data_IF_626774570069
#
_entry.id   IF_626774570069
#
_cell.length_a   1.000
_cell.length_b   1.000
_cell.length_c   1.000
_cell.angle_alpha   90.00
_cell.angle_beta   90.00
_cell.angle_gamma   90.00
#
_symmetry.space_group_name_H-M   'P 1'
#
loop_
_entity.id
_entity.type
_entity.pdbx_description
1 polymer ?
#
# COMPACT_ATOMS: atom_id res chain seq x y z
N UNK A 1 -47.11 -42.42 -58.25
CA UNK A 1 -47.88 -41.03 -56.91
C UNK A 1 -47.78 -41.41 -55.80
N UNK A 2 -45.99 -41.73 -55.26
CA UNK A 2 -46.01 -41.98 -53.62
C UNK A 2 -44.59 -42.15 -53.78
N UNK A 3 -44.17 -40.55 -53.25
CA UNK A 3 -42.36 -40.34 -53.32
C UNK A 3 -42.32 -39.02 -53.17
N UNK A 4 -43.19 -38.64 -51.92
CA UNK A 4 -43.56 -37.42 -51.98
C UNK A 4 -43.98 -36.28 -50.25
N UNK A 5 -43.72 -37.47 -49.51
CA UNK A 5 -44.06 -37.13 -48.09
C UNK A 5 -42.61 -37.59 -47.11
N UNK A 6 -41.62 -38.06 -47.45
CA UNK A 6 -40.61 -38.60 -46.11
C UNK A 6 -39.78 -37.22 -46.45
N UNK A 7 -39.47 -36.16 -46.30
CA UNK A 7 -38.88 -34.41 -46.01
C UNK A 7 -39.19 -33.58 -45.48
N UNK A 8 -40.33 -33.92 -44.86
CA UNK A 8 -40.92 -32.43 -43.80
C UNK A 8 -40.65 -32.87 -42.41
N UNK A 9 -40.07 -34.19 -41.89
CA UNK A 9 -39.95 -34.48 -40.48
C UNK A 9 -38.81 -34.64 -39.62
N UNK A 10 -37.59 -34.02 -40.26
CA UNK A 10 -36.13 -33.64 -39.65
C UNK A 10 -35.52 -32.58 -39.88
N UNK A 11 -36.63 -31.24 -39.75
CA UNK A 11 -36.25 -29.90 -39.69
C UNK A 11 -37.03 -29.27 -37.81
N UNK A 12 -37.31 -30.50 -37.03
CA UNK A 12 -38.07 -29.76 -35.68
C UNK A 12 -37.05 -30.13 -34.24
N UNK A 13 -35.56 -30.78 -34.62
CA UNK A 13 -34.90 -30.96 -33.06
C UNK A 13 -33.77 -30.63 -33.13
N UNK A 14 -33.65 -29.20 -32.98
CA UNK A 14 -32.37 -28.42 -32.33
C UNK A 14 -31.94 -27.25 -32.13
N UNK A 15 -32.79 -26.77 -31.25
CA UNK A 15 -32.50 -25.71 -30.60
C UNK A 15 -33.23 -25.88 -29.44
N UNK A 16 -32.17 -26.59 -28.39
CA UNK A 16 -31.57 -26.63 -27.24
C UNK A 16 -30.34 -25.56 -26.83
N UNK A 17 -31.14 -24.31 -26.69
CA UNK A 17 -30.30 -22.93 -26.23
C UNK A 17 -30.01 -23.74 -25.25
N UNK A 18 -28.63 -23.85 -25.23
CA UNK A 18 -27.73 -24.18 -23.42
C UNK A 18 -27.52 -22.51 -22.69
N UNK A 19 -28.70 -22.60 -22.00
CA UNK A 19 -28.48 -21.47 -20.81
C UNK A 19 -28.29 -21.73 -19.77
N UNK A 20 -26.84 -21.64 -20.03
CA UNK A 20 -25.84 -21.53 -19.15
C UNK A 20 -26.35 -20.71 -18.05
N UNK A 21 -26.29 -21.14 -16.45
CA UNK A 21 -26.78 -20.87 -15.51
C UNK A 21 -26.13 -19.35 -15.13
N UNK A 22 -27.33 -18.35 -15.80
CA UNK A 22 -26.77 -17.15 -15.21
C UNK A 22 -27.42 -16.38 -13.36
N UNK A 23 -27.37 -18.21 -12.74
CA UNK A 23 -27.91 -17.47 -11.55
C UNK A 23 -26.23 -17.68 -10.56
N UNK A 24 -25.65 -18.12 -10.89
CA UNK A 24 -24.44 -18.44 -9.86
C UNK A 24 -23.66 -16.99 -9.10
N UNK A 25 -24.18 -15.30 -9.31
CA UNK A 25 -23.66 -14.50 -9.28
C UNK A 25 -24.24 -13.43 -8.12
N UNK A 26 -25.57 -14.17 -8.24
CA UNK A 26 -26.70 -13.17 -7.20
C UNK A 26 -26.29 -13.24 -5.68
N UNK A 27 -25.93 -14.44 -5.44
CA UNK A 27 -25.75 -14.47 -3.78
C UNK A 27 -24.12 -14.03 -3.40
N UNK A 28 -23.43 -13.31 -4.07
CA UNK A 28 -21.99 -13.15 -3.42
C UNK A 28 -22.05 -11.68 -2.61
N UNK A 29 -21.16 -11.62 -1.29
CA UNK A 29 -20.43 -13.29 -1.22
C UNK A 29 -21.58 -13.98 -0.34
N UNK A 30 -21.41 -15.12 -0.19
CA UNK A 30 -22.05 -16.42 1.05
C UNK A 30 -21.41 -17.49 1.18
N UNK A 31 -19.58 -16.79 1.47
CA UNK A 31 -18.86 -17.36 2.11
C UNK A 31 -18.07 -16.37 2.43
N UNK A 32 -17.07 -16.74 4.14
CA UNK A 32 -16.14 -15.81 4.27
C UNK A 32 -14.99 -15.28 3.17
N UNK A 33 -14.65 -14.07 3.20
CA UNK A 33 -13.65 -13.65 2.29
C UNK A 33 -12.26 -12.94 3.05
N UNK A 34 -11.12 -14.20 2.73
CA UNK A 34 -9.77 -13.97 2.58
C UNK A 34 -9.36 -12.33 2.47
N UNK A 35 -8.68 -11.50 3.47
CA UNK A 35 -7.67 -10.55 3.16
C UNK A 35 -6.75 -10.61 3.38
N UNK A 36 -5.97 -10.86 2.37
CA UNK A 36 -4.42 -11.09 2.37
C UNK A 36 -3.76 -9.92 2.97
N UNK A 37 -2.92 -10.07 3.87
CA UNK A 37 -1.72 -8.57 4.33
C UNK A 37 0.24 -9.42 4.12
N UNK A 38 0.55 -8.66 3.44
CA UNK A 38 2.16 -9.08 3.07
C UNK A 38 2.77 -8.81 4.32
N UNK A 39 2.50 -7.91 5.49
CA UNK A 39 3.17 -8.04 6.28
C UNK A 39 2.76 -8.26 7.92
N UNK A 40 3.33 -7.97 8.74
CA UNK A 40 3.51 -8.62 10.60
C UNK A 40 2.48 -8.13 10.82
N UNK A 41 1.64 -9.19 11.98
CA UNK A 41 0.38 -8.17 12.93
C UNK A 41 0.65 -7.28 13.43
N UNK A 42 -0.12 -6.63 13.43
CA UNK A 42 -0.15 -5.18 14.22
C UNK A 42 0.77 -3.87 13.90
N UNK A 43 1.31 -4.34 12.42
CA UNK A 43 1.81 -3.17 11.62
C UNK A 43 1.07 -2.60 11.25
N UNK A 44 1.37 -1.02 10.54
CA UNK A 44 0.46 -0.23 10.42
C UNK A 44 -0.49 -0.99 9.32
N UNK A 45 -0.27 -1.40 8.42
CA UNK A 45 -0.96 -2.14 7.27
C UNK A 45 -2.37 -3.12 7.50
N UNK A 46 -1.65 -4.12 8.50
CA UNK A 46 -2.29 -5.15 9.89
C UNK A 46 -3.35 -4.65 10.64
N UNK A 47 -3.36 -3.12 11.07
CA UNK A 47 -4.28 -2.66 11.70
C UNK A 47 -5.15 -1.61 11.09
N UNK A 48 -4.53 -1.19 9.68
CA UNK A 48 -5.78 -0.40 8.66
C UNK A 48 -6.98 -1.54 8.41
N UNK A 49 -6.20 -2.95 8.08
CA UNK A 49 -6.95 -4.29 7.40
C UNK A 49 -7.74 -4.64 8.13
N UNK A 50 -7.42 -5.16 9.25
CA UNK A 50 -8.54 -5.42 10.31
C UNK A 50 -9.73 -4.44 11.13
N UNK A 51 -9.10 -2.75 10.96
CA UNK A 51 -10.38 -2.51 11.30
C UNK A 51 -11.20 -2.01 10.04
N UNK A 52 -10.79 -1.68 8.45
CA UNK A 52 -11.97 -2.41 7.38
C UNK A 52 -12.47 -3.34 7.24
N UNK A 53 -11.62 -4.65 7.63
CA UNK A 53 -12.39 -5.90 7.73
C UNK A 53 -13.14 -6.10 8.73
N UNK A 54 -13.12 -5.67 10.00
CA UNK A 54 -14.61 -5.88 10.52
C UNK A 54 -15.68 -5.29 10.58
N UNK A 55 -15.83 -4.17 9.95
CA UNK A 55 -17.00 -3.04 9.55
C UNK A 55 -17.13 -3.59 7.67
N UNK A 56 -16.62 -4.39 7.06
CA UNK A 56 -16.99 -4.54 6.01
C UNK A 56 -17.77 -5.70 5.97
N UNK A 57 -17.10 -7.15 6.86
CA UNK A 57 -17.68 -7.94 6.94
C UNK A 57 -19.17 -7.99 7.75
N UNK A 58 -19.92 -6.79 8.32
CA UNK A 58 -21.47 -6.23 9.24
C UNK A 58 -21.87 -5.95 7.55
N UNK A 59 -20.91 -4.87 7.14
CA UNK A 59 -21.75 -4.58 5.55
C UNK A 59 -22.29 -5.68 4.69
N UNK A 60 -21.31 -6.43 4.64
CA UNK A 60 -21.36 -7.79 3.30
C UNK A 60 -22.03 -9.18 3.95
N UNK A 61 -22.58 -8.81 5.13
CA UNK A 61 -23.09 -10.02 5.53
C UNK A 61 -22.07 -11.50 5.82
N UNK A 62 -21.17 -11.65 5.54
CA UNK A 62 -20.15 -12.65 5.63
C UNK A 62 -18.47 -11.96 6.23
N UNK A 63 -18.41 -13.29 6.92
CA UNK A 63 -16.96 -12.53 7.63
C UNK A 63 -15.83 -12.05 6.91
N UNK A 64 -14.96 -11.27 6.84
CA UNK A 64 -13.69 -10.76 6.39
C UNK A 64 -12.32 -11.01 6.95
N UNK A 65 -12.12 -12.54 7.29
CA UNK A 65 -10.51 -12.83 7.39
C UNK A 65 -9.36 -12.36 7.08
N UNK A 66 -8.44 -11.31 8.25
CA UNK A 66 -7.62 -11.40 7.74
C UNK A 66 -6.19 -12.26 7.62
N UNK A 67 -5.50 -12.46 7.48
CA UNK A 67 -4.60 -13.15 7.19
C UNK A 67 -3.01 -12.68 6.53
N UNK A 68 -2.09 -13.23 7.61
CA UNK A 68 -0.84 -11.83 7.38
C UNK A 68 0.26 -12.86 6.44
N UNK A 69 0.31 -12.77 5.54
CA UNK A 69 1.50 -13.63 4.96
C UNK A 69 3.00 -12.85 4.51
N UNK A 70 3.64 -13.34 5.61
CA UNK A 70 4.87 -12.09 5.78
C UNK A 70 6.25 -12.52 4.82
N UNK A 71 6.73 -11.57 4.04
CA UNK A 71 8.05 -12.02 3.54
C UNK A 71 8.92 -11.12 1.89
N UNK A 72 9.62 -11.08 2.10
CA UNK A 72 10.20 -10.17 0.42
C UNK A 72 8.84 -9.24 0.06
N UNK A 73 9.67 -8.09 1.53
CA UNK A 73 8.81 -6.59 1.23
C UNK A 73 6.83 -7.24 0.93
N UNK A 74 6.34 -8.36 1.13
CA UNK A 74 4.96 -8.72 0.65
C UNK A 74 4.86 -8.77 -0.31
N UNK A 75 5.72 -9.48 -1.09
CA UNK A 75 6.16 -9.97 -2.22
C UNK A 75 5.10 -11.80 -2.47
N UNK A 76 5.40 -12.31 -1.18
CA UNK A 76 4.71 -13.55 -1.16
C UNK A 76 3.39 -13.56 -0.78
N UNK A 77 2.50 -12.35 -0.58
CA UNK A 77 1.61 -11.68 -0.16
C UNK A 77 0.56 -11.97 -2.03
N UNK A 78 1.40 -10.58 -2.47
CA UNK A 78 1.15 -10.45 -4.01
C UNK A 78 1.20 -11.68 -4.54
N UNK A 79 1.64 -12.21 -4.66
CA UNK A 79 2.20 -13.57 -5.75
C UNK A 79 0.78 -14.49 -5.25
N UNK A 80 0.82 -14.75 -4.01
CA UNK A 80 -0.39 -15.54 -3.58
C UNK A 80 -1.42 -15.57 -3.82
N UNK A 81 -2.17 -13.75 -3.70
CA UNK A 81 -3.31 -13.76 -4.38
C UNK A 81 -3.25 -12.96 -5.68
N UNK A 82 -2.63 -13.20 -6.92
CA UNK A 82 -2.56 -12.85 -8.35
C UNK A 82 -2.69 -14.41 -8.85
N UNK A 83 -2.48 -15.28 -7.49
CA UNK A 83 -2.48 -16.60 -8.10
C UNK A 83 -3.90 -17.52 -7.63
N UNK A 84 -4.41 -16.70 -6.73
CA UNK A 84 -5.72 -16.98 -6.63
C UNK A 84 -6.82 -17.44 -7.45
N UNK A 85 -8.15 -17.91 -7.27
CA UNK A 85 -9.18 -17.93 -7.86
C UNK A 85 -9.77 -16.56 -8.28
N UNK A 86 -10.13 -15.96 -9.53
CA UNK A 86 -10.68 -14.70 -9.73
C UNK A 86 -12.27 -14.69 -9.33
N UNK A 87 -12.77 -14.98 -7.72
CA UNK A 87 -13.78 -15.46 -7.61
C UNK A 87 -14.36 -14.16 -6.77
N UNK A 88 -13.76 -13.70 -6.15
CA UNK A 88 -13.55 -12.27 -5.00
C UNK A 88 -13.93 -12.27 -3.88
N UNK A 89 -13.49 -13.67 -3.49
CA UNK A 89 -12.80 -13.85 -2.35
C UNK A 89 -11.65 -14.34 -1.50
N UNK A 90 -11.03 -13.66 -2.12
CA UNK A 90 -9.28 -13.20 -2.03
C UNK A 90 -9.09 -11.90 -2.46
N UNK A 91 -8.47 -11.49 -1.29
CA UNK A 91 -8.18 -10.00 -2.08
C UNK A 91 -7.04 -9.50 -1.38
N UNK A 92 -6.20 -8.62 -1.74
CA UNK A 92 -4.73 -8.36 -1.34
C UNK A 92 -5.04 -6.85 -1.00
N UNK A 93 -4.59 -6.92 0.55
CA UNK A 93 -3.80 -5.60 1.20
C UNK A 93 -2.98 -5.07 0.64
N UNK A 94 -2.63 -3.77 -0.28
CA UNK A 94 -1.91 -3.85 -1.07
C UNK A 94 -0.78 -2.60 -0.78
N UNK A 95 0.00 -2.32 -0.75
CA UNK A 95 0.93 -1.08 -0.36
C UNK A 95 1.82 -0.84 -1.76
N UNK A 96 2.78 0.64 -1.22
CA UNK A 96 3.64 1.01 -2.65
C UNK A 96 4.63 -0.51 -3.02
N UNK A 97 4.63 -1.60 -2.50
CA UNK A 97 5.35 -2.82 -2.73
C UNK A 97 4.92 -3.49 -4.03
N UNK A 98 3.72 -3.25 -4.36
CA UNK A 98 3.03 -3.97 -5.25
C UNK A 98 3.76 -3.64 -6.58
N UNK A 99 3.74 -2.23 -6.85
CA UNK A 99 4.73 -1.47 -7.95
C UNK A 99 6.21 -1.42 -7.70
N UNK A 100 6.64 -1.13 -6.86
CA UNK A 100 8.33 -0.78 -6.55
C UNK A 100 8.64 -2.58 -6.46
N UNK A 101 8.08 -3.59 -5.98
CA UNK A 101 9.11 -4.73 -6.40
C UNK A 101 8.92 -5.43 -7.71
N UNK A 102 7.76 -5.17 -8.30
CA UNK A 102 7.73 -4.69 -10.05
C UNK A 102 8.61 -4.40 -10.75
N UNK A 103 9.10 -3.03 -9.98
CA UNK A 103 10.20 -2.38 -10.61
C UNK A 103 11.47 -2.49 -10.54
N UNK A 104 11.62 -3.07 -9.30
CA UNK A 104 13.15 -3.54 -8.91
C UNK A 104 13.59 -4.83 -9.06
N UNK A 105 12.49 -5.45 -8.89
CA UNK A 105 12.71 -7.43 -9.42
C UNK A 105 12.54 -8.13 -10.73
N UNK A 106 12.69 -7.08 -11.39
CA UNK A 106 12.54 -7.43 -13.07
C UNK A 106 13.08 -8.83 -13.42
N UNK A 107 11.96 -9.65 -13.62
CA UNK A 107 12.42 -10.93 -14.16
C UNK A 107 12.19 -12.19 -12.79
N UNK A 108 11.96 -11.23 -11.49
CA UNK A 108 11.92 -12.46 -10.59
C UNK A 108 10.51 -12.54 -9.54
N UNK A 109 9.96 -11.02 -10.15
CA UNK A 109 8.78 -11.31 -9.82
C UNK A 109 7.30 -11.68 -10.30
N UNK A 110 6.60 -12.60 -9.77
CA UNK A 110 5.99 -13.59 -10.58
C UNK A 110 4.29 -12.85 -10.98
N UNK A 111 4.31 -11.99 -10.79
CA UNK A 111 2.55 -11.16 -11.42
C UNK A 111 3.42 -9.47 -12.24
N UNK A 112 2.23 -9.09 -12.78
CA UNK A 112 2.46 -7.84 -13.47
C UNK A 112 1.18 -7.12 -12.48
N UNK A 113 2.00 -6.09 -11.69
CA UNK A 113 1.18 -5.15 -11.10
C UNK A 113 -0.30 -4.45 -11.96
N UNK A 114 -0.04 -3.85 -13.39
CA UNK A 114 -1.03 -3.45 -14.36
C UNK A 114 -1.66 -4.67 -14.81
N UNK A 115 -1.80 -5.74 -15.09
CA UNK A 115 -2.63 -6.92 -15.68
C UNK A 115 -3.13 -8.11 -14.49
N UNK A 116 -2.24 -7.99 -13.81
CA UNK A 116 -2.76 -9.25 -12.71
C UNK A 116 -3.67 -8.84 -11.79
N UNK A 117 -4.07 -7.66 -11.53
CA UNK A 117 -4.87 -7.12 -10.21
C UNK A 117 -6.13 -6.72 -10.70
N UNK A 118 -7.21 -6.03 -10.43
CA UNK A 118 -8.67 -5.45 -10.21
C UNK A 118 -8.28 -4.89 -8.87
N UNK A 119 -7.50 -3.54 -9.71
CA UNK A 119 -8.23 -2.43 -8.41
C UNK A 119 -9.85 -2.60 -7.89
N UNK A 120 -9.61 -2.20 -6.04
CA UNK A 120 -10.91 -2.12 -5.78
C UNK A 120 -10.97 -0.16 -5.09
N UNK A 121 -10.10 -0.20 -4.36
CA UNK A 121 -9.87 1.20 -3.62
C UNK A 121 -8.55 1.42 -2.98
N UNK A 122 -8.22 2.61 -3.03
CA UNK A 122 -7.26 3.40 -2.78
C UNK A 122 -7.80 3.64 -1.15
N UNK A 123 -7.42 2.97 -0.45
CA UNK A 123 -8.49 3.44 1.43
C UNK A 123 -7.48 4.38 1.66
N UNK A 124 -6.37 4.58 2.45
CA UNK A 124 -5.75 5.15 2.83
C UNK A 124 -4.60 5.57 2.56
N UNK A 125 -3.92 7.27 2.46
CA UNK A 125 -2.78 7.63 2.19
C UNK A 125 -2.01 7.78 4.11
N UNK A 126 -0.49 7.01 3.90
CA UNK A 126 0.44 6.83 4.86
C UNK A 126 1.09 8.02 4.84
N UNK A 127 0.88 9.75 5.04
CA UNK A 127 2.37 10.75 4.93
C UNK A 127 3.37 10.25 5.88
N UNK A 128 4.18 10.22 6.16
CA UNK A 128 5.59 9.91 6.61
C UNK A 128 6.07 11.03 7.49
N UNK A 129 6.50 11.10 8.98
CA UNK A 129 7.49 12.21 9.50
C UNK A 129 9.14 11.10 9.19
N UNK A 130 9.83 12.70 8.98
CA UNK A 130 11.82 12.33 8.60
C UNK A 130 11.65 12.57 10.49
N UNK A 131 12.28 11.40 11.16
CA UNK A 131 12.39 11.09 12.49
C UNK A 131 13.74 10.89 13.04
N UNK A 132 14.53 11.83 13.89
CA UNK A 132 15.67 11.06 14.68
C UNK A 132 15.62 10.81 16.26
N UNK A 133 16.46 10.06 17.00
CA UNK A 133 16.82 10.04 18.14
C UNK A 133 16.50 11.53 18.38
N UNK A 134 15.54 11.34 20.24
CA UNK A 134 15.64 12.35 20.91
C UNK A 134 16.80 13.07 21.26
N UNK A 135 17.77 12.42 21.46
CA UNK A 135 18.98 13.12 22.02
C UNK A 135 19.76 13.29 20.80
N UNK A 136 19.60 13.41 19.42
CA UNK A 136 19.81 13.48 18.24
C UNK A 136 20.66 14.82 18.30
N UNK A 137 21.88 14.94 17.27
CA UNK A 137 22.66 16.38 17.55
C UNK A 137 21.90 17.12 16.40
N UNK A 138 20.83 16.53 15.70
CA UNK A 138 19.78 16.75 14.29
C UNK A 138 18.96 17.69 15.10
N UNK A 139 18.73 18.94 15.00
CA UNK A 139 17.76 19.28 15.34
C UNK A 139 16.96 19.83 14.46
N UNK A 140 16.96 20.11 12.75
CA UNK A 140 16.86 20.62 11.84
C UNK A 140 17.04 19.27 10.68
N UNK A 141 15.81 19.43 9.82
CA UNK A 141 16.37 18.46 8.55
C UNK A 141 17.85 19.27 8.23
N UNK A 142 18.08 20.85 7.56
CA UNK A 142 19.36 21.35 7.44
C UNK A 142 20.46 20.96 8.59
N UNK A 143 20.34 20.61 9.32
CA UNK A 143 21.27 19.97 10.53
C UNK A 143 21.74 18.42 9.65
N UNK A 144 20.60 17.60 9.59
CA UNK A 144 21.06 16.41 9.16
C UNK A 144 21.39 16.38 7.69
N UNK A 145 20.97 17.04 7.01
CA UNK A 145 21.42 17.19 5.28
C UNK A 145 23.07 17.49 5.30
N UNK A 146 23.48 18.94 5.85
CA UNK A 146 25.27 19.23 5.96
C UNK A 146 25.72 18.29 6.27
N UNK A 147 25.53 17.87 7.55
CA UNK A 147 26.55 16.54 7.93
C UNK A 147 26.44 15.47 7.10
N UNK A 148 25.37 15.43 6.24
CA UNK A 148 25.46 14.24 5.57
C UNK A 148 26.36 14.81 3.81
N UNK A 149 26.60 15.95 3.82
CA UNK A 149 27.19 16.74 2.93
C UNK A 149 28.90 16.37 3.12
N UNK A 150 28.83 16.06 4.35
CA UNK A 150 30.71 16.03 5.28
C UNK A 150 31.45 15.05 4.46
N UNK A 151 30.59 13.92 4.07
CA UNK A 151 31.51 12.66 3.56
C UNK A 151 30.48 11.81 3.13
N UNK A 152 30.95 10.93 2.11
CA UNK A 152 30.06 9.67 2.11
C UNK A 152 29.52 8.95 2.94
N UNK A 153 28.43 8.17 3.25
CA UNK A 153 28.12 7.54 4.15
C UNK A 153 28.56 8.31 5.79
N UNK A 154 28.67 9.27 5.54
CA UNK A 154 28.24 10.07 7.32
C UNK A 154 26.82 10.49 7.85
N UNK A 155 26.01 9.65 7.46
CA UNK A 155 24.67 9.53 7.84
C UNK A 155 23.79 8.63 7.46
N UNK A 156 23.53 7.77 8.39
CA UNK A 156 22.70 6.82 8.33
C UNK A 156 20.89 6.41 8.13
N UNK A 157 20.14 5.62 7.51
CA UNK A 157 18.84 5.90 7.85
C UNK A 157 18.39 4.15 7.34
N UNK A 158 17.69 4.08 8.92
CA UNK A 158 16.33 2.90 8.62
C UNK A 158 15.24 2.77 7.62
N UNK A 159 14.93 1.49 7.57
CA UNK A 159 13.95 1.20 6.85
C UNK A 159 13.37 -0.19 7.43
N UNK A 160 11.92 -0.44 6.77
CA UNK A 160 11.18 -1.78 7.11
C UNK A 160 11.79 -2.80 5.72
N UNK A 161 13.18 -2.62 5.25
CA UNK A 161 14.08 -3.64 4.20
C UNK A 161 13.61 -2.83 2.69
N UNK A 162 14.35 -3.37 2.14
CA UNK A 162 14.72 -2.56 0.49
C UNK A 162 13.61 -2.24 -0.68
N UNK A 163 13.26 -1.47 -0.87
CA UNK A 163 11.91 -0.74 -1.55
C UNK A 163 10.76 -0.19 -1.05
N UNK A 164 10.63 -0.55 0.24
CA UNK A 164 9.93 -0.01 1.23
C UNK A 164 9.76 1.92 1.38
N UNK A 165 8.68 2.04 1.55
CA UNK A 165 8.74 3.48 1.58
C UNK A 165 9.67 4.36 2.52
N UNK A 166 10.16 4.20 4.02
CA UNK A 166 10.83 4.35 4.49
C UNK A 166 12.56 4.76 3.76
N UNK A 167 12.78 3.62 3.17
CA UNK A 167 13.90 3.22 2.02
C UNK A 167 14.00 4.37 0.73
N UNK A 168 12.49 4.75 0.12
CA UNK A 168 12.64 4.91 -0.80
C UNK A 168 12.81 6.69 -0.57
N UNK A 169 12.08 7.25 0.40
CA UNK A 169 11.31 8.52 0.81
C UNK A 169 13.08 9.08 1.32
N UNK A 170 14.08 8.14 2.11
CA UNK A 170 15.22 8.44 2.18
C UNK A 170 16.26 8.32 0.84
N UNK A 171 16.20 7.77 -0.14
CA UNK A 171 16.83 7.91 -1.36
C UNK A 171 16.40 8.79 -2.21
N UNK A 172 15.29 9.29 -2.12
CA UNK A 172 14.57 10.63 -2.82
C UNK A 172 15.29 11.88 -2.29
N UNK A 173 15.75 12.20 -0.51
CA UNK A 173 16.26 12.60 0.11
C UNK A 173 17.44 12.79 -0.25
N UNK A 174 18.34 11.43 -0.19
CA UNK A 174 20.00 11.77 -0.97
C UNK A 174 20.02 12.14 -2.26
N UNK A 175 19.29 11.61 -3.22
CA UNK A 175 19.30 12.05 -4.27
C UNK A 175 19.08 13.93 -4.60
N UNK A 176 17.81 14.03 -3.84
CA UNK A 176 17.80 15.87 -4.20
C UNK A 176 18.93 16.08 -3.53
N UNK A 177 19.77 15.85 -2.42
CA UNK A 177 20.54 16.86 -1.52
C UNK A 177 22.14 16.11 -2.45
N UNK A 178 22.21 15.27 -3.33
CA UNK A 178 23.80 15.06 -4.03
C UNK A 178 24.19 14.28 -2.63
N UNK A 179 24.05 13.38 -2.02
CA UNK A 179 24.44 13.01 -0.81
C UNK A 179 24.77 11.45 -0.91
N UNK A 180 25.36 10.80 -0.35
CA UNK A 180 25.50 9.24 -0.24
C UNK A 180 25.39 9.10 1.10
N UNK A 181 24.11 8.40 1.42
CA UNK A 181 23.56 8.29 3.05
C UNK A 181 23.71 6.56 2.62
N UNK A 182 24.23 5.93 4.00
CA UNK A 182 23.68 4.94 4.48
C UNK A 182 22.58 3.94 4.73
N UNK A 183 22.02 3.07 3.69
CA UNK A 183 20.87 2.40 4.20
C UNK A 183 21.16 1.30 4.78
N UNK A 184 20.57 1.06 6.04
CA UNK A 184 20.18 -0.04 6.98
C UNK A 184 18.82 -0.80 7.05
N UNK A 185 18.43 -1.90 6.07
CA UNK A 185 17.56 -2.63 6.22
C UNK A 185 16.96 -3.46 8.14
N UNK A 186 15.90 -3.54 8.03
CA UNK A 186 15.24 -4.09 9.20
C UNK A 186 14.40 -4.89 8.58
N UNK A 187 13.94 -6.18 9.44
CA UNK A 187 12.38 -6.55 9.25
C UNK A 187 11.05 -6.13 9.58
N UNK A 188 10.81 -4.86 9.71
CA UNK A 188 9.98 -3.91 9.77
C UNK A 188 10.32 -2.40 10.32
N UNK A 189 9.30 -1.87 10.37
CA UNK A 189 9.78 -0.30 10.68
C UNK A 189 9.83 0.03 12.25
N UNK A 190 8.94 -0.77 13.44
CA UNK A 190 9.55 -1.08 14.74
C UNK A 190 10.86 -1.21 15.11
N UNK A 191 11.54 -2.35 14.28
CA UNK A 191 12.85 -2.57 15.03
C UNK A 191 13.62 -1.35 14.11
N UNK A 192 13.72 -1.01 12.99
CA UNK A 192 14.06 0.61 12.66
C UNK A 192 14.02 1.36 13.79
N UNK A 193 13.00 2.17 13.85
CA UNK A 193 12.63 3.11 14.94
C UNK A 193 13.51 2.84 16.19
N UNK A 194 13.59 1.63 16.67
CA UNK A 194 14.19 1.04 17.96
C UNK A 194 15.89 2.00 17.96
N UNK A 195 16.53 1.15 16.56
CA UNK A 195 17.58 1.55 16.35
C UNK A 195 17.79 3.18 16.03
N UNK A 196 17.05 4.21 15.51
CA UNK A 196 16.93 5.53 15.66
C UNK A 196 16.89 6.16 16.98
N UNK A 197 15.86 5.62 17.62
CA UNK A 197 15.67 5.72 19.15
C UNK A 197 16.86 5.98 20.08
N UNK A 198 17.74 4.90 19.86
CA UNK A 198 19.55 4.13 20.29
C UNK A 198 20.24 5.08 20.11
N UNK A 199 20.01 5.68 18.44
CA UNK A 199 21.16 6.64 18.33
C UNK A 199 22.36 6.06 17.01
N UNK A 200 21.60 4.39 17.07
CA UNK A 200 22.64 3.82 16.12
C UNK A 200 22.42 3.76 14.51
N UNK A 201 21.12 4.55 14.60
CA UNK A 201 21.00 5.16 13.37
C UNK A 201 20.73 6.23 12.70
N UNK A 202 20.65 7.32 12.08
CA UNK A 202 20.62 8.76 12.29
C UNK A 202 18.93 8.97 11.94
N UNK A 203 18.62 8.21 11.45
CA UNK A 203 17.13 9.19 11.33
C UNK A 203 16.21 7.76 10.40
N UNK A 204 14.96 8.15 10.09
CA UNK A 204 14.16 7.18 9.49
C UNK A 204 13.41 8.36 8.80
N UNK A 205 12.54 7.46 7.76
CA UNK A 205 10.95 8.03 7.65
C UNK A 205 10.34 7.10 8.10
N UNK A 206 9.18 7.41 9.12
CA UNK A 206 8.28 6.78 9.37
C UNK A 206 6.55 7.36 9.53
N UNK A 207 6.02 6.17 8.94
CA UNK A 207 4.52 6.54 8.95
C UNK A 207 4.24 7.38 10.07
N UNK A 208 2.96 8.07 10.23
CA UNK A 208 2.61 8.82 11.11
C UNK A 208 2.21 8.26 12.89
N UNK A 209 1.49 6.91 12.61
CA UNK A 209 1.31 6.23 13.70
C UNK A 209 2.08 6.02 15.16
N UNK A 210 1.25 6.75 16.17
CA UNK A 210 1.76 6.60 17.07
C UNK A 210 3.57 7.32 17.30
N UNK A 211 3.68 8.48 16.25
CA UNK A 211 4.97 9.13 16.35
C UNK A 211 4.86 10.43 17.23
N UNK A 212 3.58 11.08 17.22
CA UNK A 212 3.52 12.37 17.97
C UNK A 212 3.35 12.37 19.56
N UNK A 213 2.86 10.94 19.96
CA UNK A 213 2.90 10.42 21.50
C UNK A 213 4.09 10.32 21.55
N UNK A 214 5.28 9.23 20.73
CA UNK A 214 6.55 9.56 20.84
C UNK A 214 7.50 10.45 21.23
N UNK A 215 7.20 11.47 20.45
CA UNK A 215 7.58 13.00 20.31
C UNK A 215 7.76 13.60 21.68
N UNK A 216 6.22 13.70 22.33
CA UNK A 216 5.41 14.06 23.45
C UNK A 216 6.49 12.89 24.72
N UNK A 217 6.69 12.11 24.75
CA UNK A 217 7.69 11.29 25.77
C UNK A 217 9.04 11.54 25.77
N UNK A 218 9.68 12.29 24.43
CA UNK A 218 11.21 12.54 24.22
C UNK A 218 11.79 11.19 23.48
N UNK A 219 11.12 10.15 23.06
CA UNK A 219 11.98 9.37 22.65
C UNK A 219 12.50 9.93 21.41
N UNK A 220 12.06 10.50 20.38
CA UNK A 220 12.22 11.00 18.83
C UNK A 220 12.46 12.19 18.93
N UNK A 221 12.45 12.70 17.92
CA UNK A 221 12.50 14.13 17.55
C UNK A 221 11.90 14.03 16.13
N UNK A 222 10.67 15.20 15.39
CA UNK A 222 10.52 15.27 14.27
C UNK A 222 10.96 16.54 13.85
N UNK A 223 11.88 15.80 12.87
CA UNK A 223 12.38 16.63 11.70
C UNK A 223 11.45 17.76 10.87
N UNK A 224 10.79 17.07 10.16
CA UNK A 224 9.74 17.20 8.87
C UNK A 224 8.23 16.08 9.00
N UNK A 225 7.91 16.49 8.09
CA UNK A 225 6.52 15.71 7.97
C UNK A 225 6.65 15.60 5.78
N UNK A 226 5.79 14.80 5.52
CA UNK A 226 5.64 14.36 3.69
C UNK A 226 4.44 14.97 3.42
N UNK A 227 3.61 15.71 4.49
CA UNK A 227 2.17 16.07 3.49
C UNK A 227 3.23 17.36 2.54
N UNK A 228 2.01 17.76 2.14
CA UNK A 228 1.66 18.95 1.44
C UNK A 228 1.55 20.22 2.54
N UNK A 229 0.84 20.13 3.07
CA UNK A 229 0.82 20.75 4.27
C UNK A 229 0.94 20.70 5.85
N UNK A 230 1.30 21.48 6.72
CA UNK A 230 1.56 21.14 8.10
C UNK A 230 0.52 20.56 8.36
N UNK A 231 0.78 18.90 9.10
CA UNK A 231 -0.35 18.10 9.85
C UNK A 231 -0.91 18.71 11.16
N UNK A 232 -2.18 18.79 11.53
CA UNK A 232 -2.95 19.21 12.81
C UNK A 232 -2.37 19.17 13.56
N UNK A 233 -2.09 17.56 14.08
CA UNK A 233 -1.72 17.27 15.21
C UNK A 233 -0.36 17.57 15.66
N UNK A 234 0.56 18.04 14.62
CA UNK A 234 1.86 18.56 14.80
C UNK A 234 2.66 19.63 14.43
N UNK A 235 1.12 20.87 14.36
CA UNK A 235 1.64 22.24 13.60
C UNK A 235 2.77 23.09 14.25
N UNK A 236 3.65 22.22 14.68
CA UNK A 236 5.33 23.09 15.11
C UNK A 236 5.95 22.04 13.87
N UNK A 237 5.81 20.95 13.78
CA UNK A 237 6.70 20.34 12.49
C UNK A 237 6.51 20.66 11.20
N UNK A 238 7.93 21.42 10.56
CA UNK A 238 7.37 21.86 8.84
C UNK A 238 7.62 20.73 8.13
N UNK A 239 6.95 21.71 6.97
CA UNK A 239 6.64 20.06 5.85
C UNK A 239 7.99 19.93 5.34
N UNK A 240 8.50 18.79 4.06
CA UNK A 240 9.28 18.78 3.59
C UNK A 240 9.89 19.97 2.82
N UNK A 241 8.73 20.34 1.86
CA UNK A 241 8.08 21.73 1.12
C UNK A 241 9.10 23.02 1.78
N UNK A 242 8.81 23.08 3.08
CA UNK A 242 9.01 24.58 3.89
C UNK A 242 10.28 24.62 4.26
N UNK A 243 10.83 23.18 4.59
CA UNK A 243 12.13 22.61 4.52
C UNK A 243 13.27 22.63 3.18
N UNK A 244 12.42 23.11 2.29
CA UNK A 244 13.27 23.28 0.93
C UNK A 244 13.26 22.19 -0.54
N UNK A 245 12.85 21.42 0.70
CA UNK A 245 12.34 19.85 -0.36
C UNK A 245 10.69 19.42 -0.74
N UNK A 246 10.49 20.31 -1.69
CA UNK A 246 9.25 20.41 -2.35
C UNK A 246 8.88 18.63 -3.18
N UNK A 247 7.46 18.06 -2.97
CA UNK A 247 7.50 16.95 -3.79
C UNK A 247 7.56 15.69 -3.26
N UNK A 248 7.64 15.96 -2.07
CA UNK A 248 7.42 14.44 -1.08
C UNK A 248 6.13 14.13 -0.82
N UNK A 249 5.40 14.92 -0.83
CA UNK A 249 3.69 14.76 -1.07
C UNK A 249 3.31 13.55 -1.77
N UNK A 250 4.06 13.59 -3.01
CA UNK A 250 3.98 12.76 -3.93
C UNK A 250 4.03 11.37 -3.83
N UNK A 251 4.93 10.94 -2.88
CA UNK A 251 5.62 9.92 -1.98
C UNK A 251 5.06 9.13 -0.95
N UNK A 252 3.63 9.56 -0.57
CA UNK A 252 3.24 8.47 -0.07
C UNK A 252 2.59 7.50 0.34
N UNK A 253 2.76 6.16 1.19
CA UNK A 253 2.92 5.39 1.68
C UNK A 253 1.44 4.87 1.08
N UNK A 254 0.67 4.14 -0.08
CA UNK A 254 -0.89 3.69 -0.42
C UNK A 254 -1.31 2.48 0.64
N UNK A 255 -2.13 2.69 1.04
CA UNK A 255 -2.95 1.48 1.94
C UNK A 255 -3.92 1.37 0.53
N UNK A 256 -3.88 0.27 -0.12
CA UNK A 256 -5.21 0.13 -0.83
C UNK A 256 -6.01 -1.35 -0.98
N UNK A 257 -6.85 -1.65 -1.48
CA UNK A 257 -7.61 -3.47 -2.31
C UNK A 257 -7.12 -3.71 -3.23
N UNK A 258 -6.76 -4.62 -3.88
CA UNK A 258 -7.34 -5.28 -5.01
C UNK A 258 -7.25 -6.80 -5.19
N UNK A 259 -8.46 -7.34 -5.93
CA UNK A 259 -8.19 -8.24 -6.24
C UNK A 259 -7.40 -9.02 -7.33
N UNK A 260 -7.46 -10.59 -7.65
CA UNK A 260 -7.20 -11.11 -9.10
C UNK A 260 -7.47 -10.65 -10.00
N UNK A 261 -7.18 -10.20 -10.83
CA UNK A 261 -7.95 -9.83 -12.75
C UNK A 261 -8.70 -11.30 -13.11
N UNK A 262 -9.73 -10.59 -13.45
CA UNK A 262 -11.00 -10.86 -14.15
C UNK A 262 -11.94 -11.44 -13.09
N UNK A 263 -11.76 -10.86 -11.79
CA UNK A 263 -12.88 -10.90 -10.66
C UNK A 263 -14.15 -10.24 -11.32
N UNK A 264 -15.32 -10.87 -11.11
CA UNK A 264 -16.50 -10.53 -11.67
C UNK A 264 -16.69 -9.43 -10.93
N UNK A 265 -17.31 -8.02 -11.73
CA UNK A 265 -17.68 -6.64 -11.76
C UNK A 265 -18.42 -6.83 -10.62
N UNK A 266 -19.72 -7.66 -10.63
CA UNK A 266 -20.52 -7.30 -9.10
C UNK A 266 -19.75 -8.10 -8.07
N UNK A 267 -19.00 -8.69 -8.43
CA UNK A 267 -17.88 -8.85 -6.53
C UNK A 267 -17.27 -7.44 -6.90
N UNK A 268 -16.62 -7.17 -7.52
CA UNK A 268 -15.71 -5.97 -7.15
C UNK A 268 -16.52 -4.57 -6.85
N UNK A 269 -17.68 -4.52 -7.04
CA UNK A 269 -18.68 -3.66 -7.16
C UNK A 269 -19.31 -3.56 -5.50
N UNK A 270 -19.57 -5.14 -5.17
CA UNK A 270 -19.99 -4.98 -3.70
C UNK A 270 -18.67 -4.74 -2.89
N UNK A 271 -17.69 -5.19 -3.22
CA UNK A 271 -16.20 -5.12 -2.37
C UNK A 271 -15.98 -3.78 -2.31
N UNK A 272 -16.02 -3.20 -3.35
CA UNK A 272 -15.43 -1.67 -3.53
C UNK A 272 -16.49 -0.52 -2.71
N UNK A 273 -17.98 -1.03 -2.63
CA UNK A 273 -18.86 0.03 -2.05
C UNK A 273 -18.98 -0.52 -0.59
N UNK A 274 -18.56 -1.63 -0.15
CA UNK A 274 -18.70 -2.07 1.57
C UNK A 274 -17.43 -1.21 1.86
N UNK A 275 -16.06 -1.33 1.63
CA UNK A 275 -14.98 -0.98 2.03
C UNK A 275 -14.91 0.90 1.85
N UNK A 276 -15.65 1.30 1.06
CA UNK A 276 -16.00 2.87 0.96
C UNK A 276 -17.23 3.27 2.06
N UNK A 277 -18.06 2.80 2.12
CA UNK A 277 -18.72 2.46 3.36
C UNK A 277 -18.05 2.70 4.69
N UNK A 278 -17.37 1.42 4.80
CA UNK A 278 -16.74 1.35 5.89
C UNK A 278 -15.70 2.73 6.19
N UNK A 279 -14.76 3.31 5.13
CA UNK A 279 -13.90 4.31 5.67
C UNK A 279 -14.64 5.78 5.38
N UNK A 280 -15.93 5.54 5.18
CA UNK A 280 -16.20 7.07 4.99
C UNK A 280 -17.08 7.29 6.55
N UNK A 281 -17.43 6.04 7.54
CA UNK A 281 -18.07 6.35 8.41
C UNK A 281 -17.48 6.97 9.68
N UNK A 282 -17.42 8.30 10.55
CA UNK A 282 -16.90 9.35 11.15
C UNK A 282 -16.23 8.46 12.01
N UNK A 283 -16.23 7.74 12.81
CA UNK A 283 -15.41 6.88 14.00
C UNK A 283 -14.56 6.10 13.24
N UNK A 284 -14.43 5.52 12.07
CA UNK A 284 -13.58 4.93 10.79
C UNK A 284 -12.83 6.01 10.49
N UNK A 285 -13.13 7.28 9.71
CA UNK A 285 -12.66 8.01 9.37
C UNK A 285 -11.24 8.78 11.15
N UNK A 286 -12.00 8.90 11.70
CA UNK A 286 -11.43 9.80 12.83
C UNK A 286 -10.23 8.71 13.46
N UNK A 287 -10.38 7.10 13.25
CA UNK A 287 -10.09 6.43 13.93
C UNK A 287 -8.45 6.02 13.19
N UNK A 288 -8.68 6.14 11.76
CA UNK A 288 -7.19 6.15 11.01
C UNK A 288 -7.05 7.49 10.26
N UNK A 289 -7.14 8.81 10.76
CA UNK A 289 -6.34 9.48 11.41
C UNK A 289 -5.82 10.13 12.74
N UNK A 290 -6.31 9.36 13.46
CA UNK A 290 -5.28 8.98 14.77
C UNK A 290 -4.35 8.37 14.92
N UNK A 291 -4.27 7.41 13.45
CA UNK A 291 -3.10 6.25 13.37
C UNK A 291 -2.18 7.37 12.17
N UNK A 292 -2.35 8.62 12.16
CA UNK A 292 -1.68 9.07 10.84
C UNK A 292 -1.86 9.12 9.15
N UNK A 293 -3.25 8.14 9.02
CA UNK A 293 -3.92 8.26 7.95
C UNK A 293 -4.53 9.37 7.53
N UNK A 294 -4.59 9.24 6.32
CA UNK A 294 -5.59 10.20 5.33
C UNK A 294 -6.53 9.33 4.64
N UNK A 295 -7.52 9.33 4.87
CA UNK A 295 -8.82 8.49 4.01
C UNK A 295 -8.79 9.12 2.70
N UNK A 296 -8.86 8.33 1.84
CA UNK A 296 -9.02 8.41 0.12
C UNK A 296 -10.63 7.82 -0.37
N UNK A 297 -10.55 6.58 0.32
CA UNK A 297 -11.90 5.94 -0.50
C UNK A 297 -12.10 5.94 -1.84
N UNK A 298 -10.92 6.00 -2.36
CA UNK A 298 -11.51 5.69 -3.86
C UNK A 298 -12.57 5.44 -4.56
N UNK A 299 -12.82 5.06 -5.64
CA UNK A 299 -13.19 4.54 -6.66
C UNK A 299 -12.29 3.42 -7.16
N UNK A 300 -13.00 2.43 -8.08
CA UNK A 300 -12.19 1.35 -8.70
C UNK A 300 -11.26 1.76 -9.89
N UNK A 301 -12.08 3.09 -10.63
CA UNK A 301 -11.66 3.57 -11.34
C UNK A 301 -10.08 4.51 -11.17
N UNK A 302 -10.43 5.46 -10.15
CA UNK A 302 -9.90 6.63 -10.01
C UNK A 302 -8.11 5.58 -9.27
N UNK A 303 -8.41 4.62 -8.63
CA UNK A 303 -7.48 3.71 -8.11
C UNK A 303 -6.73 2.72 -9.02
N UNK A 304 -7.04 2.94 -10.18
CA UNK A 304 -6.62 2.42 -11.08
C UNK A 304 -5.71 3.17 -12.00
N UNK A 305 -6.09 4.56 -12.17
CA UNK A 305 -5.21 5.54 -12.65
C UNK A 305 -4.18 6.10 -11.87
N UNK A 306 -4.42 5.80 -10.42
CA UNK A 306 -3.39 6.22 -9.11
C UNK A 306 -2.64 5.05 -8.85
N UNK A 307 -2.96 3.78 -9.40
CA UNK A 307 -1.54 2.84 -9.38
C UNK A 307 -1.08 3.30 -10.67
N UNK A 308 -1.30 3.28 -11.84
CA UNK A 308 -0.68 3.30 -13.20
C UNK A 308 -0.01 4.66 -12.56
N UNK A 309 0.26 5.73 -12.49
CA UNK A 309 0.81 7.22 -12.17
C UNK A 309 1.68 6.92 -11.10
N UNK A 310 1.71 6.00 -9.86
CA UNK A 310 2.30 5.48 -9.08
C UNK A 310 3.62 4.78 -9.71
N UNK A 311 3.17 3.54 -10.20
CA UNK A 311 4.23 2.97 -11.26
C UNK A 311 5.15 3.57 -12.12
N UNK A 312 4.77 4.75 -12.52
CA UNK A 312 5.25 5.14 -13.88
C UNK A 312 6.50 6.78 -12.66
N UNK A 313 5.76 6.89 -11.54
CA UNK A 313 6.95 7.87 -10.74
C UNK A 313 7.83 6.86 -10.09
N UNK A 314 7.41 6.07 -9.64
CA UNK A 314 8.49 5.00 -8.65
C UNK A 314 9.65 4.65 -10.02
N UNK A 315 9.30 4.60 -11.13
CA UNK A 315 10.15 3.72 -11.92
C UNK A 315 10.95 5.17 -12.56
N UNK A 316 10.40 6.45 -12.38
CA UNK A 316 11.76 7.27 -12.62
C UNK A 316 12.62 7.82 -11.49
N UNK A 317 11.75 7.48 -10.41
CA UNK A 317 12.95 8.02 -8.91
C UNK A 317 13.73 6.76 -9.15
N UNK A 318 13.25 5.51 -9.34
CA UNK A 318 14.02 4.36 -8.93
C UNK A 318 15.57 4.16 -10.19
N UNK A 319 15.14 4.71 -10.99
CA UNK A 319 16.71 5.13 -12.27
C UNK A 319 17.06 6.03 -11.80
N UNK A 320 16.75 7.40 -11.82
CA UNK A 320 16.94 8.27 -11.47
C UNK A 320 17.67 8.21 -10.05
N UNK A 321 17.76 7.38 -8.96
CA UNK A 321 18.28 7.24 -7.78
C UNK A 321 19.19 5.53 -7.83
N UNK A 322 19.32 5.70 -9.01
CA UNK A 322 20.16 3.94 -9.24
C UNK A 322 19.83 3.08 -8.09
N UNK A 323 18.38 3.28 -7.82
CA UNK A 323 18.30 2.18 -6.31
C UNK A 323 18.47 0.79 -7.51
N UNK A 324 18.97 0.00 -6.51
CA UNK A 324 19.54 -1.50 -6.74
C UNK A 324 18.25 -2.63 -5.80
N UNK A 325 17.90 -3.14 -6.39
CA UNK A 325 17.16 -4.38 -5.26
C UNK A 325 18.35 -4.99 -4.56
N UNK A 326 17.89 -5.13 -3.43
CA UNK A 326 19.03 -5.52 -2.12
C UNK A 326 18.43 -6.82 -1.81
N UNK A 327 19.14 -7.81 -1.67
CA UNK A 327 19.05 -9.12 -1.58
C UNK A 327 18.47 -9.83 -0.12
#
# INVERSE_FOLDING_TARGET
>A
MKRTRLLAALCLSLNVVMMAPAQAQADYPNKPIKMVVGYSAGGPTDVIARLVAQDMGAALGQPVVVENRVGANGNIATESVAAAPADGYTILVNTLSLNVNAILGQGRVKYDPTKDFAPISLAVALPQYLVVGYDSPYKTLADLVNKAKTAPQAVSYGSAGGGGSAHLAAALLATRTQTNMLHVPFKGNAPALTEVMAGRVDFMFYPMIGVAEREAQKQIRILAVTTAKRYPDTPSVPTMAESGFPGFEEYVGPVGFVAPAGTPQVALDKLANAIRSTLTKPAIDQKLRQLGGIVVASTPADYRNWLKDDHARWAQLIKAANIKDQP
#
